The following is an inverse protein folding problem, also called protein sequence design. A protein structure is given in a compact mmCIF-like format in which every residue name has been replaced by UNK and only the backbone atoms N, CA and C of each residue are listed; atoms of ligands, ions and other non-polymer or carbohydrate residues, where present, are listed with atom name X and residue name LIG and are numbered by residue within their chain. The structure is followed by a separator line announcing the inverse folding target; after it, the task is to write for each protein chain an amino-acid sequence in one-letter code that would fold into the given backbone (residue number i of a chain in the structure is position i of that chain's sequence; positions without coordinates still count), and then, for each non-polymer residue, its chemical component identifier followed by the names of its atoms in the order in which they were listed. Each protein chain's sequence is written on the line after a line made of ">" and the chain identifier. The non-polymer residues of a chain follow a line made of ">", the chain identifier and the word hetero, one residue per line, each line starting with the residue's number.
data_IF_396800566997
#
_entry.id   IF_396800566997
#
_cell.length_a   1.000
_cell.length_b   1.000
_cell.length_c   1.000
_cell.angle_alpha   90.00
_cell.angle_beta   90.00
_cell.angle_gamma   90.00
#
_symmetry.space_group_name_H-M   'P 1'
#
loop_
_entity.id
_entity.type
_entity.pdbx_description
1 polymer ?
#
# COMPACT_ATOMS: atom_id res chain seq x y z
N UNK A 1 24.87 23.82 -58.13
CA UNK A 1 24.79 24.48 -57.21
C UNK A 1 23.59 23.57 -56.19
N UNK A 2 24.31 22.63 -55.51
CA UNK A 2 23.47 21.43 -54.83
C UNK A 2 22.64 22.10 -53.55
N UNK A 3 21.27 21.02 -53.01
CA UNK A 3 21.03 20.56 -52.19
C UNK A 3 20.08 19.52 -52.20
N UNK A 4 20.52 18.43 -52.36
CA UNK A 4 19.23 17.27 -52.25
C UNK A 4 18.75 17.04 -50.83
N UNK A 5 17.82 17.89 -50.44
CA UNK A 5 17.04 17.16 -49.21
C UNK A 5 16.71 15.49 -48.93
N UNK A 6 17.55 15.41 -48.55
CA UNK A 6 17.28 13.39 -47.95
C UNK A 6 16.57 13.46 -46.44
N UNK A 7 15.57 13.53 -46.89
CA UNK A 7 14.59 13.12 -46.05
C UNK A 7 15.07 11.91 -45.20
N UNK A 8 15.06 11.68 -43.93
CA UNK A 8 15.54 10.54 -43.28
C UNK A 8 14.00 10.52 -42.73
N UNK A 9 13.13 9.42 -43.08
CA UNK A 9 12.09 8.51 -42.18
C UNK A 9 12.24 8.09 -40.60
N UNK A 10 12.37 9.29 -40.12
CA UNK A 10 12.23 8.70 -38.59
C UNK A 10 11.58 6.63 -38.49
N UNK A 11 11.91 5.85 -38.65
CA UNK A 11 10.77 4.77 -38.27
C UNK A 11 10.60 4.79 -36.73
N UNK A 12 9.71 5.50 -36.40
CA UNK A 12 9.39 5.34 -34.55
C UNK A 12 9.00 3.62 -34.33
N UNK A 13 9.70 3.16 -33.74
CA UNK A 13 9.50 1.53 -33.06
C UNK A 13 8.04 1.90 -32.18
N UNK A 14 7.12 1.13 -32.46
CA UNK A 14 6.13 1.06 -31.69
C UNK A 14 6.08 -0.07 -30.32
N UNK A 15 5.33 -0.55 -29.64
CA UNK A 15 5.08 -1.21 -28.41
C UNK A 15 4.81 -2.20 -29.05
N UNK A 16 5.36 -3.41 -28.92
CA UNK A 16 5.24 -4.77 -29.14
C UNK A 16 3.94 -5.06 -27.99
N UNK A 17 3.47 -6.28 -28.63
CA UNK A 17 2.37 -7.15 -27.60
C UNK A 17 2.76 -8.04 -26.29
N UNK A 18 4.11 -8.09 -26.65
CA UNK A 18 4.90 -9.02 -26.08
C UNK A 18 5.68 -8.30 -24.78
N UNK A 19 5.61 -6.61 -24.96
CA UNK A 19 6.45 -5.99 -24.27
C UNK A 19 5.23 -5.56 -23.30
N UNK A 20 3.74 -5.11 -23.89
CA UNK A 20 2.38 -5.24 -22.77
C UNK A 20 2.46 -6.48 -21.80
N UNK A 21 2.38 -7.48 -22.18
CA UNK A 21 1.88 -8.65 -21.95
C UNK A 21 2.86 -8.57 -20.70
N UNK A 22 3.98 -8.65 -20.51
CA UNK A 22 5.33 -8.70 -19.48
C UNK A 22 4.63 -7.84 -18.03
N UNK A 23 4.29 -6.53 -18.43
CA UNK A 23 4.55 -5.57 -18.08
C UNK A 23 3.10 -5.90 -16.99
N UNK A 24 1.92 -6.31 -18.06
CA UNK A 24 0.75 -6.69 -16.98
C UNK A 24 1.12 -7.99 -16.24
N UNK A 25 1.83 -8.97 -16.26
CA UNK A 25 2.14 -10.08 -15.56
C UNK A 25 2.72 -9.49 -14.44
N UNK A 26 3.94 -8.73 -14.37
CA UNK A 26 4.56 -8.10 -13.27
C UNK A 26 3.52 -7.19 -12.54
N UNK A 27 2.87 -6.68 -12.91
CA UNK A 27 1.80 -5.73 -12.46
C UNK A 27 1.14 -6.54 -11.24
N UNK A 28 0.58 -7.80 -11.89
CA UNK A 28 -0.04 -8.72 -11.55
C UNK A 28 0.14 -9.68 -10.28
N UNK A 29 1.48 -9.80 -10.59
CA UNK A 29 2.12 -10.78 -9.16
C UNK A 29 2.28 -9.72 -7.99
N UNK A 30 3.01 -8.49 -8.41
CA UNK A 30 3.42 -7.52 -7.53
C UNK A 30 1.84 -6.82 -6.76
N UNK A 31 0.93 -6.98 -7.47
CA UNK A 31 -0.71 -6.47 -6.80
C UNK A 31 -0.78 -7.61 -6.11
N UNK A 32 -0.82 -8.64 -6.46
CA UNK A 32 -1.62 -10.25 -5.39
C UNK A 32 -0.49 -10.04 -4.43
N UNK A 33 0.91 -9.66 -3.95
CA UNK A 33 1.66 -10.06 -2.81
C UNK A 33 0.94 -8.43 -1.72
N UNK A 34 1.08 -7.18 -2.87
CA UNK A 34 0.84 -6.15 -1.72
C UNK A 34 -0.61 -6.43 -1.19
N UNK A 35 -1.76 -6.73 -1.89
CA UNK A 35 -3.21 -6.87 -1.12
C UNK A 35 -3.21 -8.35 -0.44
N UNK A 36 -2.29 -9.21 -0.23
CA UNK A 36 -2.31 -10.39 0.70
C UNK A 36 -1.74 -9.54 1.98
N UNK A 37 -0.40 -8.56 2.06
CA UNK A 37 0.09 -7.62 2.66
C UNK A 37 -0.51 -6.61 3.96
N UNK A 38 -1.80 -5.93 2.76
CA UNK A 38 -2.63 -5.16 3.47
C UNK A 38 -3.29 -5.75 4.06
N UNK A 39 -4.53 -6.70 3.92
CA UNK A 39 -5.10 -7.51 4.22
C UNK A 39 -4.99 -7.97 6.19
N UNK A 40 -3.07 -8.42 5.94
CA UNK A 40 -2.64 -8.83 7.43
C UNK A 40 -2.69 -7.53 8.00
N UNK A 41 -2.49 -6.46 7.62
CA UNK A 41 -1.81 -5.47 7.77
C UNK A 41 -3.31 -4.51 8.34
N UNK A 42 -4.22 -5.14 7.71
CA UNK A 42 -5.78 -4.10 8.49
C UNK A 42 -5.83 -4.66 9.39
N UNK A 43 -6.03 -6.12 9.84
CA UNK A 43 -6.55 -6.87 10.95
C UNK A 43 -5.48 -6.66 11.78
N UNK A 44 -3.95 -6.50 12.04
CA UNK A 44 -2.98 -6.32 13.09
C UNK A 44 -3.34 -4.79 13.64
N UNK A 45 -4.00 -3.80 12.12
CA UNK A 45 -4.24 -2.42 13.06
C UNK A 45 -5.90 -2.37 13.75
N UNK A 46 -6.42 -3.65 13.43
CA UNK A 46 -8.07 -3.62 14.26
C UNK A 46 -7.40 -4.13 15.23
N UNK A 47 -6.63 -5.38 15.42
CA UNK A 47 -5.61 -5.40 16.95
C UNK A 47 -5.17 -4.20 17.82
N UNK A 48 -4.08 -3.63 17.06
CA UNK A 48 -3.79 -2.63 17.81
C UNK A 48 -4.58 -1.70 18.53
N UNK A 49 -5.59 -1.21 17.82
CA UNK A 49 -6.81 -0.17 18.25
C UNK A 49 -7.44 -0.93 19.46
N UNK A 50 -7.89 -2.16 19.40
CA UNK A 50 -8.77 -3.17 20.94
C UNK A 50 -8.03 -2.73 21.70
N UNK A 51 -6.06 -3.15 21.66
CA UNK A 51 -5.48 -3.55 22.77
C UNK A 51 -5.09 -1.56 23.69
N UNK A 52 -4.78 -0.78 22.15
CA UNK A 52 -4.92 0.51 23.07
C UNK A 52 -6.07 0.94 24.17
N UNK A 53 -7.69 0.50 23.28
CA UNK A 53 -8.86 0.58 23.47
C UNK A 53 -8.74 0.50 25.51
N UNK A 54 -8.52 -1.11 25.78
CA UNK A 54 -8.43 -1.68 26.73
C UNK A 54 -7.40 -0.78 27.25
N UNK A 55 -6.58 -0.59 27.32
CA UNK A 55 -5.42 0.24 27.83
C UNK A 55 -5.89 1.34 28.16
N UNK A 56 -7.07 2.06 27.72
CA UNK A 56 -7.21 3.54 28.30
C UNK A 56 -8.38 3.32 29.14
N UNK A 57 -9.69 1.77 29.04
CA UNK A 57 -10.19 1.92 29.59
C UNK A 57 -9.48 0.89 31.46
N UNK A 58 -8.77 0.83 31.73
CA UNK A 58 -7.33 0.18 32.36
C UNK A 58 -6.86 1.71 32.78
N UNK A 59 -6.55 2.29 32.27
CA UNK A 59 -6.35 3.58 32.75
C UNK A 59 -6.94 4.49 33.68
N UNK A 60 -8.59 4.78 33.31
CA UNK A 60 -9.48 5.18 33.54
C UNK A 60 -9.59 4.75 34.85
N UNK A 61 -9.86 3.07 35.02
CA UNK A 61 -10.51 2.81 35.99
C UNK A 61 -9.15 3.05 37.27
N UNK A 62 -7.72 3.13 36.54
CA UNK A 62 -7.06 2.99 38.26
C UNK A 62 -6.71 4.45 38.23
N UNK A 63 -6.93 5.74 37.33
CA UNK A 63 -7.20 7.07 37.75
C UNK A 63 -8.63 7.35 39.07
N UNK A 64 -9.90 6.21 38.57
CA UNK A 64 -10.62 6.19 39.61
C UNK A 64 -10.40 5.98 40.85
N UNK A 65 -9.90 4.68 40.66
CA UNK A 65 -9.20 3.97 41.97
C UNK A 65 -8.37 4.73 43.06
N UNK A 66 -7.43 5.44 42.30
CA UNK A 66 -6.50 6.12 42.63
C UNK A 66 -7.69 7.42 43.37
N UNK A 67 -8.31 8.16 43.44
CA UNK A 67 -9.23 9.42 43.64
C UNK A 67 -10.26 8.77 44.67
N UNK A 68 -10.53 7.74 44.53
CA UNK A 68 -11.92 7.02 45.73
C UNK A 68 -11.25 5.91 46.75
N UNK A 69 -10.29 5.59 46.35
CA UNK A 69 -9.93 4.37 47.20
C UNK A 69 -10.68 3.03 47.02
N UNK A 70 -11.15 2.47 45.95
CA UNK A 70 -11.84 1.92 45.15
C UNK A 70 -12.37 1.62 43.85
N UNK A 71 -12.16 0.51 43.22
CA UNK A 71 -12.66 0.66 41.47
C UNK A 71 -13.65 0.85 42.15
N UNK A 72 -14.48 1.93 40.60
CA UNK A 72 -15.94 1.79 40.31
C UNK A 72 -16.80 0.23 40.55
#
# INVERSE_FOLDING_TARGET
>A
MSKFFSHKANHKKGFTLIELLVVIAIIGILSSVVLASLNSARTKARDARRVSDIKQIQLALELYADANSKYP
#
